data_IF_753013985579
#
_entry.id   IF_753013985579
#
_cell.length_a   1.000
_cell.length_b   1.000
_cell.length_c   1.000
_cell.angle_alpha   90.00
_cell.angle_beta   90.00
_cell.angle_gamma   90.00
#
_symmetry.space_group_name_H-M   'P 1'
#
loop_
_entity.id
_entity.type
_entity.pdbx_description
1 polymer ?
#
# COMPACT_ATOMS: atom_id res chain seq x y z
N UNK A 1 8.17 -23.46 5.87
CA UNK A 1 8.86 -22.55 5.25
C UNK A 1 10.20 -22.23 5.15
N UNK A 2 11.05 -22.49 3.94
CA UNK A 2 12.07 -22.16 3.51
C UNK A 2 12.45 -21.13 3.76
N UNK A 3 14.02 -20.95 4.69
CA UNK A 3 14.65 -19.74 4.81
C UNK A 3 15.09 -19.18 3.61
N UNK A 4 15.55 -19.57 2.63
CA UNK A 4 15.61 -18.62 1.36
C UNK A 4 14.60 -17.63 1.61
N UNK A 5 13.05 -17.81 0.84
CA UNK A 5 12.53 -17.05 0.83
C UNK A 5 12.56 -15.45 1.67
N UNK A 6 12.36 -15.97 3.01
CA UNK A 6 12.45 -15.25 4.14
C UNK A 6 13.56 -14.00 4.18
N UNK A 7 14.92 -14.70 4.12
CA UNK A 7 15.75 -13.61 3.25
C UNK A 7 16.11 -12.59 2.54
N UNK A 8 15.58 -13.26 1.26
CA UNK A 8 15.17 -12.58 0.02
C UNK A 8 14.17 -10.89 -0.03
N UNK A 9 12.71 -11.76 0.75
CA UNK A 9 12.27 -10.39 1.27
C UNK A 9 12.90 -9.78 2.22
N UNK A 10 13.68 -10.34 3.59
CA UNK A 10 13.87 -9.51 4.61
C UNK A 10 15.20 -8.30 3.98
N UNK A 11 15.90 -9.16 3.00
CA UNK A 11 16.75 -8.19 2.53
C UNK A 11 16.36 -7.30 1.27
N UNK A 12 15.88 -7.60 0.89
CA UNK A 12 14.78 -6.61 -0.35
C UNK A 12 13.75 -5.58 0.66
N UNK A 13 13.47 -5.65 1.38
CA UNK A 13 13.18 -4.91 2.14
C UNK A 13 13.48 -3.93 2.98
N UNK A 14 14.72 -4.17 3.31
CA UNK A 14 15.54 -3.34 3.74
C UNK A 14 16.80 -2.63 3.58
N UNK A 15 16.85 -3.04 1.94
CA UNK A 15 17.53 -2.66 0.97
C UNK A 15 16.35 -1.07 0.30
N UNK A 16 15.50 -1.41 -0.12
CA UNK A 16 14.41 -0.76 -0.56
C UNK A 16 13.61 0.41 0.65
N UNK A 17 14.07 0.12 2.08
CA UNK A 17 13.15 1.30 3.03
C UNK A 17 13.74 2.56 2.75
N UNK A 18 12.58 3.73 2.80
CA UNK A 18 12.70 5.14 3.05
C UNK A 18 13.52 5.20 3.83
N UNK A 19 14.18 6.75 3.49
CA UNK A 19 14.71 7.58 4.39
C UNK A 19 13.95 7.79 5.19
N UNK A 20 14.61 7.97 6.89
CA UNK A 20 13.39 8.89 7.44
C UNK A 20 13.10 10.13 7.42
N UNK A 21 13.91 11.11 6.40
CA UNK A 21 12.91 12.20 6.60
C UNK A 21 12.31 12.26 4.62
N UNK A 22 12.97 11.43 3.97
CA UNK A 22 12.36 10.72 2.63
C UNK A 22 10.90 11.44 2.92
N UNK A 23 10.20 10.74 3.56
CA UNK A 23 8.21 11.26 3.31
C UNK A 23 7.75 12.45 4.51
N UNK A 24 7.36 13.63 3.82
CA UNK A 24 7.42 14.71 4.64
C UNK A 24 5.72 15.05 5.30
N UNK A 25 5.32 14.19 4.73
CA UNK A 25 3.57 14.57 5.67
C UNK A 25 3.48 13.77 6.91
N UNK A 26 3.90 12.28 7.09
CA UNK A 26 3.68 11.35 7.92
C UNK A 26 4.01 12.45 9.24
N UNK A 27 5.41 12.74 9.35
CA UNK A 27 5.88 13.24 10.49
C UNK A 27 4.97 15.06 10.91
N UNK A 28 4.37 15.34 10.38
CA UNK A 28 3.21 16.86 10.37
C UNK A 28 2.24 15.93 11.10
N UNK A 29 1.64 14.77 10.49
CA UNK A 29 0.18 14.42 11.27
C UNK A 29 0.82 13.61 12.69
N UNK A 30 2.12 12.82 12.66
CA UNK A 30 2.20 12.50 13.88
C UNK A 30 2.71 13.35 15.16
N UNK A 31 3.13 14.61 14.50
CA UNK A 31 3.13 16.46 15.52
C UNK A 31 1.88 16.88 15.60
N UNK A 32 0.76 16.35 15.05
CA UNK A 32 -0.33 17.47 15.30
C UNK A 32 -0.28 18.92 14.00
N UNK A 33 0.94 18.48 13.37
CA UNK A 33 1.07 19.79 12.45
C UNK A 33 0.38 20.12 11.55
N UNK A 34 0.42 18.98 10.39
CA UNK A 34 0.00 19.07 9.18
C UNK A 34 -2.13 19.86 9.36
N UNK A 35 -1.97 20.30 7.92
CA UNK A 35 -3.04 21.11 7.69
C UNK A 35 -4.53 20.02 7.58
N UNK A 36 -5.90 20.31 8.19
CA UNK A 36 -6.76 19.31 7.74
C UNK A 36 -7.25 18.85 6.23
N UNK A 37 -6.68 20.20 4.93
CA UNK A 37 -6.55 20.11 4.13
C UNK A 37 -6.00 18.69 3.95
N UNK A 38 -4.65 18.15 3.85
CA UNK A 38 -3.66 17.40 3.70
C UNK A 38 -4.42 16.08 4.23
N UNK A 39 -5.31 15.73 5.14
CA UNK A 39 -5.54 14.91 5.72
C UNK A 39 -7.51 14.51 5.23
N UNK A 40 -7.91 15.67 4.66
CA UNK A 40 -8.83 15.55 3.88
C UNK A 40 -8.27 14.73 2.32
N UNK A 41 -7.68 15.30 1.87
CA UNK A 41 -7.10 15.11 0.42
C UNK A 41 -6.28 13.44 0.62
N UNK A 42 -5.44 13.14 1.84
CA UNK A 42 -5.28 12.18 1.66
C UNK A 42 -6.26 10.98 1.44
N UNK A 43 -7.66 11.08 2.73
CA UNK A 43 -8.80 10.26 2.50
C UNK A 43 -9.31 10.01 1.60
N UNK A 44 -9.39 11.31 0.68
CA UNK A 44 -9.81 11.11 -1.25
C UNK A 44 -9.44 10.42 -1.12
N UNK A 45 -7.90 10.32 -1.94
CA UNK A 45 -6.83 10.10 -2.33
C UNK A 45 -7.04 8.06 -2.34
N UNK A 46 -7.45 7.91 -1.39
CA UNK A 46 -6.94 6.70 -0.85
C UNK A 46 -8.70 5.53 -1.54
N UNK A 47 -9.44 6.73 -1.71
CA UNK A 47 -10.71 6.22 -3.12
C UNK A 47 -10.49 5.62 -4.01
N UNK A 48 -9.54 6.40 -4.61
CA UNK A 48 -9.41 5.50 -6.00
C UNK A 48 -7.80 5.10 -6.04
N UNK A 49 -6.96 5.15 -5.06
CA UNK A 49 -6.10 4.07 -4.72
C UNK A 49 -6.19 2.89 -4.50
N UNK A 50 -7.26 2.62 -3.73
CA UNK A 50 -7.80 1.38 -3.23
C UNK A 50 -8.64 0.42 -3.96
N UNK A 51 -9.83 1.02 -4.84
CA UNK A 51 -10.19 1.11 -6.50
C UNK A 51 -9.25 0.24 -7.43
N UNK A 52 -8.44 0.85 -7.63
CA UNK A 52 -7.08 0.53 -8.63
C UNK A 52 -6.50 -0.53 -8.13
N UNK A 53 -5.75 -0.52 -6.97
CA UNK A 53 -4.91 -1.58 -6.10
C UNK A 53 -5.97 -2.79 -6.15
N UNK A 54 -7.44 -3.03 -5.48
CA UNK A 54 -8.09 -3.85 -5.47
C UNK A 54 -8.17 -4.56 -7.29
N UNK A 55 -8.71 -3.88 -8.32
CA UNK A 55 -8.71 -4.45 -9.78
C UNK A 55 -7.57 -5.11 -10.07
N UNK A 56 -6.05 -4.11 -9.61
CA UNK A 56 -4.56 -4.69 -10.11
C UNK A 56 -4.40 -6.21 -9.36
N UNK A 57 -4.97 -6.53 -8.25
CA UNK A 57 -4.37 -7.12 -7.19
C UNK A 57 -5.50 -8.65 -7.82
N UNK A 58 -6.63 -8.07 -8.10
CA UNK A 58 -7.52 -9.31 -9.03
C UNK A 58 -6.92 -9.84 -10.04
N UNK A 59 -6.77 -9.24 -10.40
CA UNK A 59 -6.29 -9.42 -12.37
C UNK A 59 -4.67 -10.15 -11.58
N UNK A 60 -3.82 -9.90 -10.76
CA UNK A 60 -2.39 -10.65 -10.70
C UNK A 60 -3.36 -11.84 -10.58
N UNK A 61 -4.15 -11.71 -9.53
CA UNK A 61 -4.52 -13.27 -9.37
C UNK A 61 -4.81 -14.01 -9.89
N UNK A 62 -5.73 -13.80 -11.19
CA UNK A 62 -6.27 -14.58 -12.29
C UNK A 62 -4.97 -14.60 -13.31
N UNK A 63 -4.39 -13.50 -13.44
CA UNK A 63 -2.64 -14.28 -14.09
C UNK A 63 -2.11 -14.87 -13.48
N UNK A 64 -1.72 -14.86 -12.08
CA UNK A 64 -1.09 -15.95 -11.82
C UNK A 64 -1.53 -17.57 -12.10
N UNK A 65 -3.27 -17.73 -11.71
CA UNK A 65 -3.66 -18.75 -11.89
C UNK A 65 -3.79 -19.36 -13.03
N UNK A 66 -3.82 -18.32 -14.21
CA UNK A 66 -3.67 -18.43 -15.69
C UNK A 66 -1.79 -19.08 -16.24
N UNK A 67 -0.96 -18.93 -15.39
CA UNK A 67 0.33 -19.59 -15.30
C UNK A 67 0.82 -20.92 -14.34
N UNK A 68 -0.66 -20.93 -13.56
CA UNK A 68 -0.37 -22.42 -12.55
C UNK A 68 0.96 -21.93 -11.61
N UNK A 69 0.93 -20.50 -11.32
CA UNK A 69 1.72 -19.94 -10.40
C UNK A 69 0.89 -19.89 -8.98
N UNK A 70 -0.01 -21.23 -7.91
CA UNK A 70 -0.75 -21.02 -7.60
C UNK A 70 -0.60 -19.99 -5.79
N UNK A 71 0.65 -20.17 -5.38
CA UNK A 71 0.72 -19.35 -4.26
C UNK A 71 1.16 -17.99 -4.51
N UNK A 72 1.50 -17.70 -6.04
CA UNK A 72 0.67 -16.25 -6.42
C UNK A 72 -0.81 -15.82 -6.44
N UNK A 73 -1.55 -16.63 -7.24
CA UNK A 73 -2.57 -16.44 -7.15
C UNK A 73 -3.50 -16.35 -5.85
N UNK A 74 -3.32 -17.09 -4.83
CA UNK A 74 -3.52 -17.26 -3.33
C UNK A 74 -2.95 -15.68 -2.99
N UNK A 75 -1.88 -15.09 -3.08
CA UNK A 75 -1.88 -14.29 -2.09
C UNK A 75 -2.14 -13.06 -3.14
N UNK A 76 -2.22 -12.86 -4.15
CA UNK A 76 -2.63 -11.48 -4.94
C UNK A 76 -4.65 -11.41 -4.64
N UNK A 77 -5.00 -12.73 -4.20
CA UNK A 77 -6.35 -12.52 -3.45
C UNK A 77 -6.37 -12.53 -2.41
N UNK A 78 -5.76 -12.83 -1.76
CA UNK A 78 -5.72 -11.73 -0.09
C UNK A 78 -5.20 -10.66 -0.74
N UNK A 79 -4.78 -10.27 -0.80
CA UNK A 79 -4.28 -8.64 -1.32
C UNK A 79 -5.67 -8.06 -1.70
N UNK A 80 -6.13 -8.63 -2.88
CA UNK A 80 -7.83 -7.79 -3.09
C UNK A 80 -8.75 -8.05 -2.14
N UNK A 81 -8.88 -9.31 -1.42
CA UNK A 81 -9.80 -8.96 -0.21
C UNK A 81 -9.37 -8.07 0.57
N UNK A 82 -8.34 -8.20 0.94
CA UNK A 82 -7.54 -6.53 1.74
C UNK A 82 -8.36 -5.50 1.34
N UNK A 83 -7.94 -5.06 0.20
CA UNK A 83 -8.67 -3.66 -0.30
C UNK A 83 -9.88 -3.69 -0.04
N UNK A 84 -10.81 -4.52 -0.36
CA UNK A 84 -11.95 -4.73 0.31
C UNK A 84 -12.43 -4.41 1.84
N UNK A 85 -11.96 -4.87 2.37
CA UNK A 85 -11.72 -4.73 4.33
C UNK A 85 -11.27 -2.94 4.38
N UNK A 86 -10.11 -2.77 3.43
CA UNK A 86 -9.89 -1.49 3.44
C UNK A 86 -11.14 -0.32 3.11
N UNK A 87 -11.99 -0.48 2.38
CA UNK A 87 -12.78 0.18 1.69
C UNK A 87 -14.03 0.53 2.36
N UNK A 88 -14.09 -0.73 2.86
CA UNK A 88 -15.46 -0.58 4.21
C UNK A 88 -15.35 0.51 5.59
N UNK A 89 -13.77 0.81 5.52
CA UNK A 89 -13.06 1.74 6.25
C UNK A 89 -13.29 3.18 6.41
N UNK A 90 -13.41 3.48 4.78
CA UNK A 90 -12.55 5.05 4.13
C UNK A 90 -14.41 5.70 4.32
N UNK A 91 -15.36 5.20 4.75
CA UNK A 91 -16.60 5.87 5.09
C UNK A 91 -16.24 6.78 6.55
N UNK A 92 -15.92 6.08 7.54
CA UNK A 92 -15.95 6.88 8.43
C UNK A 92 -14.21 7.89 8.83
N UNK A 93 -13.50 6.94 7.74
CA UNK A 93 -12.31 8.20 7.91
C UNK A 93 -12.71 9.42 6.84
N UNK A 94 -13.51 9.57 5.71
CA UNK A 94 -13.83 10.68 5.08
C UNK A 94 -14.57 11.47 5.94
N UNK A 95 -15.65 11.09 6.64
CA UNK A 95 -16.74 11.63 7.65
C UNK A 95 -16.19 12.38 8.88
N UNK A 96 -14.88 11.84 9.11
CA UNK A 96 -13.93 12.78 10.66
C UNK A 96 -13.62 13.97 9.52
N UNK A 97 -13.10 13.89 8.34
CA UNK A 97 -12.77 14.72 7.64
C UNK A 97 -13.85 16.24 7.44
N UNK A 98 -14.78 16.15 8.23
CA UNK A 98 -15.94 16.35 7.24
C UNK A 98 -16.40 16.40 6.09
N UNK A 99 -16.16 15.17 5.12
CA UNK A 99 -16.75 15.20 4.26
C UNK A 99 -17.48 14.31 4.03
N UNK A 100 -18.64 14.38 2.93
CA UNK A 100 -19.66 13.55 2.99
C UNK A 100 -19.84 13.52 1.01
N UNK A 101 -20.84 12.31 0.87
CA UNK A 101 -20.57 11.99 -0.65
C UNK A 101 -20.43 12.46 -1.81
N UNK A 102 -21.31 13.68 -1.37
CA UNK A 102 -21.41 14.75 -2.48
C UNK A 102 -19.55 15.47 -2.78
N UNK A 103 -18.74 15.73 -1.74
CA UNK A 103 -17.59 15.73 -1.89
C UNK A 103 -16.61 14.92 -2.48
N UNK A 104 -16.85 13.68 -1.87
CA UNK A 104 -15.89 12.10 -2.49
C UNK A 104 -16.15 12.23 -3.78
N UNK A 105 -17.70 12.63 -4.06
CA UNK A 105 -17.79 12.10 -5.69
C UNK A 105 -17.47 13.03 -6.61
N UNK A 106 -17.12 14.57 -6.06
CA UNK A 106 -16.66 15.48 -7.00
C UNK A 106 -15.01 15.90 -6.93
N UNK A 107 -14.39 14.89 -5.86
CA UNK A 107 -12.96 14.71 -5.77
C UNK A 107 -12.26 14.38 -7.57
N UNK A 108 -11.52 15.35 -7.42
CA UNK A 108 -10.49 14.87 -8.42
C UNK A 108 -9.14 14.89 -8.06
N UNK A 109 -8.72 13.67 -8.36
CA UNK A 109 -7.48 12.90 -8.15
C UNK A 109 -6.02 13.68 -8.63
N UNK A 110 -5.12 14.10 -8.15
CA UNK A 110 -4.08 14.39 -7.83
C UNK A 110 -3.12 13.50 -8.71
N UNK A 111 -2.09 13.76 -10.10
CA UNK A 111 -1.31 13.10 -10.17
C UNK A 111 -0.48 12.99 -9.73
N UNK A 112 0.20 13.11 -9.04
CA UNK A 112 1.30 12.98 -7.66
C UNK A 112 1.28 11.63 -6.88
N UNK A 113 -0.48 11.40 -6.36
CA UNK A 113 -1.27 10.99 -6.03
C UNK A 113 -1.73 9.50 -6.77
N UNK A 114 -1.45 9.47 -7.75
CA UNK A 114 -2.08 8.77 -8.82
C UNK A 114 -1.14 8.02 -9.55
N UNK A 115 0.49 8.19 -9.08
CA UNK A 115 1.81 7.32 -9.93
C UNK A 115 1.60 6.39 -9.24
N UNK A 116 1.29 5.88 -8.00
CA UNK A 116 1.86 4.54 -7.54
C UNK A 116 0.69 3.21 -7.88
N UNK A 117 -0.80 3.72 -7.76
CA UNK A 117 -1.70 2.75 -8.55
C UNK A 117 -1.46 2.87 -9.96
N UNK A 118 -1.27 3.87 -10.22
CA UNK A 118 -0.60 3.20 -12.29
C UNK A 118 0.46 3.04 -12.41
N UNK A 119 1.32 2.46 -11.14
CA UNK A 119 2.79 1.51 -11.58
C UNK A 119 2.18 0.20 -11.10
N UNK A 120 1.12 -0.04 -10.49
CA UNK A 120 0.84 -1.28 -9.88
C UNK A 120 -0.05 -2.19 -10.77
N UNK A 121 -1.12 -0.87 -11.57
CA UNK A 121 -1.71 -1.57 -12.55
C UNK A 121 -0.67 -1.83 -13.83
N UNK A 122 0.20 -1.02 -14.01
CA UNK A 122 1.30 -1.64 -15.23
C UNK A 122 2.29 -2.84 -14.40
N UNK A 123 2.10 -2.93 -13.33
CA UNK A 123 2.69 -4.55 -12.70
C UNK A 123 1.82 -5.71 -13.39
N UNK A 124 0.50 -5.43 -12.87
CA UNK A 124 -0.42 -6.18 -13.42
C UNK A 124 -1.13 -6.61 -14.51
N UNK A 125 -0.48 -5.63 -15.29
CA UNK A 125 -0.93 -5.99 -16.70
C UNK A 125 0.91 -6.69 -17.81
N UNK A 126 1.67 -5.98 -17.25
CA UNK A 126 2.78 -6.45 -18.06
C UNK A 126 4.24 -7.25 -17.07
N UNK A 127 4.18 -7.10 -15.69
CA UNK A 127 5.07 -7.35 -15.20
C UNK A 127 5.41 -9.12 -15.07
N UNK A 128 6.38 -9.58 -14.28
CA UNK A 128 6.45 -11.24 -13.87
C UNK A 128 5.38 -11.33 -12.56
N UNK A 129 4.14 -11.81 -12.02
CA UNK A 129 3.89 -12.21 -10.98
C UNK A 129 4.54 -12.34 -9.95
N UNK A 130 5.50 -13.09 -9.98
CA UNK A 130 6.66 -13.46 -8.64
C UNK A 130 7.48 -11.68 -8.02
N UNK A 131 8.00 -11.36 -9.32
CA UNK A 131 8.65 -10.13 -9.40
C UNK A 131 7.58 -8.81 -8.70
N UNK A 132 6.43 -8.91 -9.11
CA UNK A 132 5.50 -8.08 -8.66
C UNK A 132 4.85 -8.52 -7.14
N UNK A 133 5.12 -9.40 -6.76
CA UNK A 133 4.75 -10.26 -5.57
C UNK A 133 6.00 -9.79 -4.86
N UNK A 134 7.22 -9.55 -5.01
CA UNK A 134 8.70 -9.44 -3.93
C UNK A 134 8.64 -8.26 -4.32
N UNK A 135 8.31 -7.53 -5.48
CA UNK A 135 8.00 -6.02 -5.16
C UNK A 135 7.38 -5.11 -3.81
N UNK A 136 6.15 -5.56 -4.57
CA UNK A 136 5.01 -4.97 -3.08
C UNK A 136 4.95 -5.57 -1.59
N UNK A 137 5.72 -6.67 -1.77
CA UNK A 137 5.86 -6.66 -0.28
C UNK A 137 6.56 -6.36 0.40
N UNK A 138 7.65 -5.91 -0.29
CA UNK A 138 8.74 -5.19 0.19
C UNK A 138 8.33 -3.77 0.36
N UNK A 139 7.64 -3.31 -0.19
CA UNK A 139 6.89 -1.85 -0.46
C UNK A 139 6.08 -1.92 0.84
N UNK A 140 5.49 -2.72 1.19
CA UNK A 140 3.97 -3.07 2.71
C UNK A 140 4.44 -2.71 3.96
N UNK A 141 5.93 -2.96 3.91
CA UNK A 141 6.55 -2.88 5.28
C UNK A 141 6.68 -1.07 5.55
N UNK A 142 6.82 -0.53 4.49
CA UNK A 142 7.02 1.00 5.36
C UNK A 142 5.52 1.27 5.27
N UNK A 143 4.61 1.23 4.54
CA UNK A 143 3.18 1.24 4.63
C UNK A 143 2.41 1.14 5.56
N UNK A 144 2.83 0.06 6.44
CA UNK A 144 2.42 -0.49 7.75
C UNK A 144 2.85 0.59 8.73
N UNK A 145 3.82 0.84 8.73
CA UNK A 145 4.70 1.95 9.51
C UNK A 145 4.16 3.03 10.32
N UNK A 146 4.04 3.66 8.68
CA UNK A 146 3.15 5.22 8.58
C UNK A 146 1.46 4.98 8.82
N UNK A 147 0.94 3.99 8.58
CA UNK A 147 -0.36 3.89 9.21
C UNK A 147 -0.14 3.57 10.55
N UNK A 148 0.21 3.03 10.85
CA UNK A 148 0.83 3.31 12.51
C UNK A 148 0.68 4.12 13.08
N UNK A 149 2.03 5.28 12.42
CA UNK A 149 2.15 6.72 13.39
C UNK A 149 0.64 7.37 12.95
N UNK A 150 0.23 7.63 11.96
CA UNK A 150 -0.78 7.98 11.28
C UNK A 150 -1.82 7.92 11.88
N UNK A 151 -2.03 6.92 12.33
CA UNK A 151 -3.65 6.54 13.32
C UNK A 151 -3.26 6.64 15.03
N UNK A 152 -2.06 6.88 15.37
CA UNK A 152 -1.27 7.88 16.63
C UNK A 152 -1.67 9.21 16.27
N UNK A 153 -1.27 9.48 15.70
CA UNK A 153 -0.97 11.12 15.39
C UNK A 153 -2.80 11.81 15.06
N UNK A 154 -3.58 10.95 14.69
CA UNK A 154 -4.74 11.83 14.32
C UNK A 154 -6.02 11.49 15.65
N UNK A 155 -5.67 10.42 16.34
CA UNK A 155 -6.16 10.25 17.60
C UNK A 155 -5.80 11.60 18.39
N UNK A 156 -4.52 11.84 18.32
CA UNK A 156 -3.77 12.18 19.60
C UNK A 156 -4.22 13.94 19.51
N UNK A 157 -4.02 14.18 18.27
CA UNK A 157 -3.88 15.57 17.77
C UNK A 157 -5.16 16.38 17.15
N UNK A 158 -6.05 15.22 16.89
CA UNK A 158 -7.26 15.62 15.73
C UNK A 158 -8.71 15.32 16.14
N UNK A 159 -8.11 14.75 17.54
CA UNK A 159 -9.85 13.74 17.74
C UNK A 159 -10.01 13.27 17.05
N UNK A 160 -9.77 12.26 15.98
CA UNK A 160 -10.25 11.25 15.51
C UNK A 160 -10.73 10.03 16.74
N UNK A 161 -11.64 9.49 16.36
CA UNK A 161 -12.16 8.34 17.02
C UNK A 161 -11.61 7.20 16.60
N UNK A 162 -11.52 6.04 16.93
CA UNK A 162 -10.93 4.52 17.04
C UNK A 162 -11.81 4.14 15.79
N UNK A 163 -12.91 4.71 14.98
CA UNK A 163 -13.53 4.18 13.91
C UNK A 163 -13.24 4.67 12.51
N UNK A 164 -12.80 6.56 13.02
CA UNK A 164 -12.27 6.67 11.69
C UNK A 164 -10.53 6.60 11.66
N UNK A 165 -10.25 6.01 12.81
CA UNK A 165 -9.02 5.62 12.55
C UNK A 165 -8.35 4.37 12.10
N UNK A 166 -9.74 3.27 11.56
CA UNK A 166 -9.63 2.31 11.21
C UNK A 166 -9.07 1.50 10.34
N UNK A 167 -9.64 2.35 9.04
CA UNK A 167 -8.43 2.17 8.04
C UNK A 167 -6.97 2.37 7.90
N UNK A 168 -6.37 3.17 9.05
CA UNK A 168 -4.62 3.14 9.29
C UNK A 168 -4.19 1.76 10.28
N UNK A 169 -5.44 1.83 11.13
CA UNK A 169 -5.15 0.48 11.87
C UNK A 169 -5.01 -0.97 10.99
N UNK A 170 -6.30 -1.09 10.20
CA UNK A 170 -5.92 -2.10 9.25
C UNK A 170 -4.47 -2.27 8.83
N UNK A 171 -4.44 -1.21 8.36
CA UNK A 171 -2.90 -1.53 7.76
C UNK A 171 -1.44 -1.63 8.33
N UNK A 172 -1.98 -0.59 9.78
CA UNK A 172 -0.92 -1.07 10.65
C UNK A 172 -1.09 -2.49 11.70
N UNK A 173 -1.78 -2.90 11.65
CA UNK A 173 -1.55 -4.51 12.33
C UNK A 173 -0.89 -5.51 11.45
N UNK A 174 -0.19 -6.03 12.25
CA UNK A 174 0.41 -7.44 11.72
C UNK A 174 -0.52 -8.12 11.26
N UNK A 175 -0.37 -8.74 10.03
CA UNK A 175 -1.16 -10.16 8.96
C UNK A 175 0.00 -11.32 8.48
N UNK A 176 0.19 -12.15 9.92
CA UNK A 176 0.78 -13.13 9.40
C UNK A 176 0.47 -13.97 7.86
N UNK A 177 -0.52 -13.84 8.24
CA UNK A 177 -1.51 -15.02 7.35
C UNK A 177 -0.52 -14.59 5.68
N UNK A 178 -0.86 -13.77 5.51
CA UNK A 178 -0.33 -12.89 4.16
C UNK A 178 0.87 -12.32 4.03
N UNK A 179 1.47 -12.90 5.42
CA UNK A 179 3.08 -12.49 5.52
C UNK A 179 3.36 -13.89 4.61
N UNK A 180 2.80 -15.21 5.29
CA UNK A 180 3.11 -16.39 4.89
C UNK A 180 2.69 -16.32 3.65
N UNK A 181 1.59 -16.12 2.89
CA UNK A 181 1.15 -16.25 1.66
C UNK A 181 2.43 -15.21 0.51
N UNK A 182 2.75 -14.88 0.85
CA UNK A 182 4.00 -13.56 0.05
C UNK A 182 5.16 -14.30 0.01
N UNK A 183 5.69 -15.06 1.39
CA UNK A 183 6.80 -16.00 1.46
C UNK A 183 6.61 -17.12 0.39
N UNK A 184 5.54 -17.87 0.82
CA UNK A 184 5.21 -19.18 -0.43
C UNK A 184 5.20 -18.85 -1.83
N UNK A 185 4.59 -17.81 -2.32
CA UNK A 185 4.77 -16.71 -3.36
C UNK A 185 6.31 -16.37 -4.26
N UNK A 186 7.05 -15.55 -3.53
CA UNK A 186 8.44 -15.64 -3.36
C UNK A 186 8.97 -16.69 -3.75
N UNK A 187 8.88 -17.86 -2.92
CA UNK A 187 9.82 -18.92 -3.03
C UNK A 187 9.26 -19.66 -4.36
N UNK A 188 8.08 -20.27 -4.82
CA UNK A 188 7.41 -20.70 -5.91
C UNK A 188 7.78 -19.33 -6.70
N UNK A 189 8.28 -18.51 -6.59
CA UNK A 189 9.19 -17.76 -7.87
C UNK A 189 10.74 -17.77 -7.79
N UNK A 190 11.11 -18.08 -7.07
CA UNK A 190 12.71 -18.40 -6.84
C UNK A 190 12.69 -19.79 -7.35
N UNK A 191 12.15 -20.70 -7.28
CA UNK A 191 11.97 -21.97 -7.91
C UNK A 191 11.77 -22.19 -9.37
N UNK A 192 10.61 -21.24 -9.71
CA UNK A 192 10.41 -20.85 -11.41
C UNK A 192 11.46 -20.03 -11.75
N UNK A 193 12.60 -19.33 -11.26
CA UNK A 193 13.84 -18.59 -11.49
C UNK A 193 13.29 -17.19 -11.90
N UNK A 194 12.71 -16.41 -10.48
CA UNK A 194 12.61 -15.40 -10.57
C UNK A 194 13.85 -14.59 -10.79
N UNK A 195 14.05 -13.21 -11.67
CA UNK A 195 15.06 -12.14 -11.60
C UNK A 195 15.01 -11.61 -10.71
N UNK A 196 15.40 -11.47 -9.42
CA UNK A 196 15.52 -11.01 -8.09
C UNK A 196 15.56 -9.77 -8.41
N UNK A 197 16.52 -9.45 -9.55
CA UNK A 197 16.83 -7.67 -10.17
C UNK A 197 15.55 -6.90 -10.42
N UNK A 198 15.20 -7.42 -11.34
CA UNK A 198 14.00 -6.80 -11.85
C UNK A 198 13.16 -6.88 -10.80
N UNK A 199 12.60 -7.61 -9.98
CA UNK A 199 11.79 -7.61 -8.98
C UNK A 199 12.49 -6.21 -7.92
N UNK A 200 13.48 -6.12 -7.57
CA UNK A 200 14.25 -4.92 -6.53
C UNK A 200 14.10 -3.34 -7.73
N UNK A 201 13.90 -3.63 -8.71
CA UNK A 201 14.23 -2.11 -9.77
C UNK A 201 12.51 -2.16 -9.50
N UNK A 202 11.42 -2.60 -9.48
CA UNK A 202 9.89 -2.22 -9.27
C UNK A 202 9.85 -2.18 -8.17
N UNK A 203 10.52 -2.89 -7.20
CA UNK A 203 9.94 -2.18 -5.57
C UNK A 203 10.69 -0.76 -5.26
N UNK A 204 11.85 -0.59 -6.25
CA UNK A 204 12.47 0.68 -5.82
C UNK A 204 11.77 1.79 -6.42
N UNK A 205 10.86 1.78 -7.84
CA UNK A 205 10.09 2.63 -8.32
C UNK A 205 8.69 2.57 -7.92
N UNK A 206 8.36 1.63 -7.05
CA UNK A 206 6.97 1.40 -6.51
C UNK A 206 7.43 2.53 -4.87
N UNK A 207 8.06 2.32 -4.28
CA UNK A 207 9.00 3.47 -3.15
C UNK A 207 8.91 4.83 -3.52
N UNK A 208 9.63 5.07 -4.86
CA UNK A 208 9.47 6.16 -4.90
C UNK A 208 7.86 6.85 -5.74
N UNK A 209 7.46 6.23 -6.35
CA UNK A 209 6.01 6.37 -6.37
C UNK A 209 5.35 7.09 -5.17
N UNK A 210 5.21 5.93 -3.98
CA UNK A 210 4.79 5.98 -3.05
C UNK A 210 5.59 7.54 -1.99
N UNK A 211 6.56 7.53 -2.15
CA UNK A 211 7.15 9.06 -1.36
C UNK A 211 6.36 10.18 -2.59
N UNK A 212 5.66 9.96 -3.61
CA UNK A 212 5.52 11.06 -4.17
C UNK A 212 4.49 11.33 -4.47
N UNK A 213 3.37 10.42 -3.61
CA UNK A 213 2.13 10.12 -3.01
C UNK A 213 2.38 11.08 -1.63
N UNK A 214 3.34 10.64 -0.87
CA UNK A 214 2.72 11.60 0.92
C UNK A 214 3.61 13.12 0.41
N UNK A 215 4.49 13.16 -0.83
CA UNK A 215 4.88 14.44 -0.57
C UNK A 215 4.21 15.27 -1.43
N UNK A 216 3.40 15.02 -2.31
CA UNK A 216 1.87 15.63 -3.00
C UNK A 216 1.25 15.93 -2.24
N UNK A 217 1.27 15.44 -1.20
CA UNK A 217 -0.43 15.64 0.22
C UNK A 217 0.26 16.77 1.14
N UNK A 218 2.21 16.52 1.16
CA UNK A 218 2.88 17.30 2.03
C UNK A 218 2.86 18.86 1.59
N UNK A 219 2.49 19.04 0.52
CA UNK A 219 2.25 20.37 -0.14
C UNK A 219 0.69 21.19 -0.05
N UNK A 220 0.02 20.47 0.29
CA UNK A 220 -1.05 20.83 1.53
C UNK A 220 -1.26 21.19 2.62
N UNK A 221 -0.18 20.76 3.44
CA UNK A 221 0.07 20.40 4.98
C UNK A 221 0.86 22.32 5.25
#
# INVERSE_FOLDING_TARGET
MDRRALDVLSSTTAELAPGAADNRLVPLIAAGTADLRALSALALEQQHIIASDRSSFAYLAERSAARREDAGAVFFAGLAGGENSAAERLEALTAACGLDSTDVAAYEPTAGCQAYPSYVARLALTGAPAEAALALTANFAAWGGYCAAIAEGLRTHYGFDDEACGFFDFFGEPAPALEAQAADAVQAGLDGGLDTAAARRHGRLLQSYELMFWNTLAELA
#
